data_IF_653881370410
#
_entry.id   IF_653881370410
#
_cell.length_a   1.000
_cell.length_b   1.000
_cell.length_c   1.000
_cell.angle_alpha   90.00
_cell.angle_beta   90.00
_cell.angle_gamma   90.00
#
_symmetry.space_group_name_H-M   'P 1'
#
loop_
_entity.id
_entity.type
_entity.pdbx_description
1 polymer ?
#
# COMPACT_ATOMS: atom_id res chain seq x y z
N UNK A 1 -8.24 11.56 -34.48
CA UNK A 1 -7.21 12.09 -33.75
C UNK A 1 -7.62 12.05 -32.51
N UNK A 2 -7.70 11.13 -31.28
CA UNK A 2 -8.61 11.49 -30.21
C UNK A 2 -7.63 12.14 -29.30
N UNK A 3 -7.90 13.71 -28.41
CA UNK A 3 -6.76 14.24 -27.48
C UNK A 3 -6.58 13.75 -26.28
N UNK A 4 -5.51 13.51 -26.06
CA UNK A 4 -4.77 13.51 -25.04
C UNK A 4 -4.93 13.90 -24.18
N UNK A 5 -5.68 14.12 -23.13
CA UNK A 5 -6.31 15.45 -22.06
C UNK A 5 -4.95 15.03 -20.57
N UNK A 6 -3.98 16.17 -20.84
CA UNK A 6 -3.28 16.33 -19.80
C UNK A 6 -3.92 17.11 -18.57
N UNK A 7 -2.95 15.95 -17.97
CA UNK A 7 -3.50 16.40 -16.21
C UNK A 7 -2.69 17.64 -16.03
N UNK A 8 -2.86 18.91 -15.20
CA UNK A 8 -2.07 19.91 -15.30
C UNK A 8 -1.64 19.67 -13.59
N UNK A 9 -0.10 19.60 -13.59
CA UNK A 9 0.56 19.22 -12.23
C UNK A 9 0.30 20.49 -11.40
N UNK A 10 -0.83 19.72 -10.87
CA UNK A 10 -1.31 20.78 -9.63
C UNK A 10 -0.17 20.56 -8.44
N UNK A 11 0.77 21.23 -8.02
CA UNK A 11 0.87 21.32 -6.78
C UNK A 11 0.29 21.91 -5.71
N UNK A 12 -1.30 21.31 -5.30
CA UNK A 12 -2.13 21.63 -4.48
C UNK A 12 -1.43 21.58 -3.04
N UNK A 13 -1.23 22.17 -2.31
CA UNK A 13 -0.87 22.73 -0.95
C UNK A 13 -2.58 22.43 -0.05
N UNK A 14 -2.32 21.29 0.39
CA UNK A 14 -3.90 20.94 1.15
C UNK A 14 -3.27 21.29 2.71
N UNK A 15 -3.94 22.38 3.52
CA UNK A 15 -3.65 22.12 4.95
C UNK A 15 -5.10 21.45 5.26
N UNK A 16 -5.15 19.70 4.94
CA UNK A 16 -6.13 18.69 5.78
C UNK A 16 -5.58 18.88 7.38
N UNK A 17 -6.33 19.57 8.36
CA UNK A 17 -5.88 19.58 9.57
C UNK A 17 -6.69 17.80 10.08
N UNK A 18 -5.78 16.99 9.91
CA UNK A 18 -6.46 15.27 10.77
C UNK A 18 -5.51 15.91 12.03
N UNK A 19 -6.45 15.49 13.48
CA UNK A 19 -5.66 15.21 14.47
C UNK A 19 -5.19 13.75 14.31
N UNK A 20 -3.95 13.70 14.38
CA UNK A 20 -3.08 12.03 14.61
C UNK A 20 -2.76 12.56 15.64
N UNK A 21 -3.14 11.69 16.74
CA UNK A 21 -2.46 12.02 18.45
C UNK A 21 -1.14 11.24 17.83
N UNK A 22 0.05 11.66 18.46
CA UNK A 22 0.38 13.36 19.07
C UNK A 22 0.66 14.41 17.79
N UNK A 23 0.52 14.27 16.47
CA UNK A 23 0.95 15.09 14.98
C UNK A 23 0.22 15.56 14.87
N UNK A 24 0.35 17.26 14.69
CA UNK A 24 -0.59 18.11 14.15
C UNK A 24 0.84 18.30 12.40
N UNK A 25 -0.32 18.05 11.62
CA UNK A 25 0.85 18.04 9.94
C UNK A 25 0.49 19.68 9.57
N UNK A 26 1.90 20.50 8.95
CA UNK A 26 2.07 21.39 8.66
C UNK A 26 2.10 21.98 7.44
N UNK A 27 2.52 20.73 6.17
CA UNK A 27 2.40 21.06 4.97
C UNK A 27 2.11 18.94 4.54
N UNK A 28 1.41 19.11 3.98
CA UNK A 28 0.91 17.73 2.98
C UNK A 28 1.64 18.15 1.46
N UNK A 29 2.63 17.08 0.87
CA UNK A 29 3.23 17.27 -0.38
C UNK A 29 3.01 16.08 -0.75
N UNK A 30 2.12 15.66 -1.81
CA UNK A 30 1.34 14.37 -2.52
C UNK A 30 1.88 14.94 -3.78
N UNK A 31 2.94 14.18 -4.22
CA UNK A 31 3.36 13.97 -5.89
C UNK A 31 3.54 12.86 -6.39
N UNK A 32 3.02 12.81 -7.66
CA UNK A 32 3.37 11.99 -8.36
C UNK A 32 4.89 12.07 -9.33
N UNK A 33 5.77 12.17 -8.23
CA UNK A 33 7.49 12.58 -9.11
C UNK A 33 8.18 12.77 -8.57
N UNK A 34 9.25 11.67 -9.04
CA UNK A 34 10.46 11.69 -8.37
C UNK A 34 10.69 10.18 -7.05
N UNK A 35 10.60 9.43 -7.44
CA UNK A 35 11.02 8.01 -6.56
C UNK A 35 12.50 8.57 -5.83
N UNK A 36 12.65 8.89 -5.08
CA UNK A 36 14.60 8.57 -4.69
C UNK A 36 14.98 7.13 -4.95
N UNK A 37 16.10 7.60 -5.34
CA UNK A 37 16.80 6.17 -6.11
C UNK A 37 16.36 4.66 -4.62
N UNK A 38 16.04 4.13 -5.61
CA UNK A 38 15.15 2.54 -4.87
C UNK A 38 15.89 2.74 -3.30
N UNK A 39 15.72 2.17 -2.53
CA UNK A 39 17.13 2.28 -1.63
C UNK A 39 17.07 0.92 -0.91
N UNK A 40 16.05 -0.60 -1.57
CA UNK A 40 16.25 -1.83 -1.47
C UNK A 40 16.60 -2.57 -2.92
N UNK A 41 17.06 -1.41 -3.80
CA UNK A 41 17.43 -1.58 -5.20
C UNK A 41 16.73 -3.17 -5.64
N UNK A 42 15.39 -3.12 -5.40
CA UNK A 42 14.49 -4.57 -6.10
C UNK A 42 12.96 -3.46 -6.31
N UNK A 43 11.87 -4.25 -6.69
CA UNK A 43 11.25 -3.90 -7.09
C UNK A 43 9.68 -3.08 -6.38
N UNK A 44 10.04 -3.58 -4.70
CA UNK A 44 9.16 -2.91 -4.12
C UNK A 44 8.62 -1.75 -4.03
N UNK A 45 7.35 -1.47 -3.80
CA UNK A 45 7.06 0.09 -3.86
C UNK A 45 5.90 0.09 -2.99
N UNK A 46 5.62 1.18 -2.42
CA UNK A 46 4.21 1.80 -1.74
C UNK A 46 3.09 2.09 -2.78
N UNK A 47 2.00 1.72 -2.69
CA UNK A 47 1.28 2.08 -3.77
C UNK A 47 0.91 3.71 -3.25
N UNK A 48 1.05 4.14 -2.61
CA UNK A 48 1.41 5.90 -2.07
C UNK A 48 2.00 6.01 -1.32
N UNK A 49 2.70 7.49 -1.43
CA UNK A 49 3.68 8.47 -0.94
C UNK A 49 3.61 9.58 -0.60
N UNK A 50 3.52 9.69 0.98
CA UNK A 50 3.12 10.98 1.51
C UNK A 50 4.29 11.45 2.06
N UNK A 51 4.69 12.77 1.89
CA UNK A 51 5.20 13.27 2.98
C UNK A 51 5.26 14.42 3.36
N UNK A 52 5.36 14.90 4.52
CA UNK A 52 4.53 15.74 5.56
C UNK A 52 6.09 16.52 6.38
N UNK A 53 5.41 17.74 7.09
CA UNK A 53 6.31 18.20 7.88
C UNK A 53 5.35 18.51 9.20
N UNK A 54 5.66 17.81 10.60
CA UNK A 54 5.03 18.48 11.72
C UNK A 54 5.49 19.85 12.00
N UNK A 55 4.57 20.40 13.05
CA UNK A 55 4.81 22.00 13.05
C UNK A 55 5.61 22.22 13.87
N UNK A 56 6.70 21.89 14.48
CA UNK A 56 8.29 21.94 14.42
C UNK A 56 9.48 21.70 13.39
N UNK A 57 8.55 21.57 11.96
CA UNK A 57 9.46 21.66 10.73
C UNK A 57 10.45 20.28 10.89
N UNK A 58 9.99 19.18 11.31
CA UNK A 58 10.91 18.18 11.04
C UNK A 58 9.88 16.93 9.62
N UNK A 59 10.68 16.53 9.13
CA UNK A 59 9.96 15.59 7.88
C UNK A 59 10.00 14.52 8.50
N UNK A 60 8.90 13.98 7.80
CA UNK A 60 8.37 12.39 7.59
C UNK A 60 7.49 11.85 6.68
N UNK A 61 7.39 10.71 6.43
CA UNK A 61 6.63 10.36 5.01
C UNK A 61 5.43 8.90 5.75
N UNK A 62 4.92 8.80 4.99
CA UNK A 62 3.70 7.35 4.87
C UNK A 62 4.08 6.66 4.01
N UNK A 63 4.45 5.58 4.06
CA UNK A 63 4.07 4.72 2.96
C UNK A 63 2.81 3.95 2.62
N UNK A 64 2.15 4.04 1.56
CA UNK A 64 0.57 3.26 2.24
C UNK A 64 0.89 1.99 0.91
N UNK A 65 0.54 0.75 1.57
CA UNK A 65 -0.13 0.18 1.26
C UNK A 65 -1.67 -0.21 1.01
N UNK A 66 -2.25 -0.56 -0.08
CA UNK A 66 -3.79 -0.75 -0.19
C UNK A 66 -4.21 -2.05 -0.28
N UNK A 67 -5.02 -2.88 0.19
CA UNK A 67 -5.25 -4.31 0.32
C UNK A 67 -7.24 -4.08 0.35
N UNK A 68 -7.55 -4.88 -0.99
CA UNK A 68 -8.86 -4.97 -1.30
C UNK A 68 -9.51 -6.35 -1.66
N UNK A 69 -8.87 -7.35 -2.59
CA UNK A 69 -9.74 -8.35 -2.68
C UNK A 69 -8.77 -9.20 -2.76
N UNK A 70 -7.46 -8.92 -3.08
CA UNK A 70 -6.31 -9.78 -3.26
C UNK A 70 -5.39 -9.95 -1.89
N UNK A 71 -5.21 -11.27 -1.79
CA UNK A 71 -4.17 -11.83 -0.59
C UNK A 71 -2.89 -11.04 -0.90
N UNK A 72 -2.08 -11.11 0.36
CA UNK A 72 -0.49 -11.10 0.28
C UNK A 72 -0.17 -11.88 -0.85
N UNK A 73 1.17 -11.28 -1.33
CA UNK A 73 1.37 -12.69 -2.38
C UNK A 73 1.95 -13.75 -1.74
N UNK A 74 1.60 -14.91 -2.81
CA UNK A 74 2.19 -16.17 -1.82
C UNK A 74 3.37 -16.29 -1.65
N UNK A 75 4.19 -15.80 -2.52
CA UNK A 75 5.32 -15.78 -2.87
C UNK A 75 6.38 -14.99 -1.67
N UNK A 76 7.08 -16.28 -1.13
CA UNK A 76 8.06 -15.50 -0.14
C UNK A 76 9.55 -15.20 -0.86
N UNK A 77 9.60 -13.64 -0.75
CA UNK A 77 11.21 -13.10 -0.99
C UNK A 77 12.12 -13.39 -0.16
N UNK A 78 13.59 -13.96 -0.41
CA UNK A 78 14.34 -13.70 0.46
C UNK A 78 15.20 -13.00 0.31
N UNK A 79 16.26 -12.49 0.61
CA UNK A 79 17.13 -11.60 0.16
C UNK A 79 17.95 -11.90 1.27
N UNK A 80 19.45 -11.28 1.44
CA UNK A 80 20.48 -11.31 2.47
C UNK A 80 20.69 -10.02 3.05
N UNK A 81 19.78 -8.61 2.06
CA UNK A 81 19.69 -7.42 2.52
C UNK A 81 18.50 -7.01 3.47
N UNK A 82 17.83 -8.16 2.86
CA UNK A 82 16.47 -8.60 3.90
C UNK A 82 16.70 -8.51 5.21
N UNK A 83 17.44 -9.70 5.65
CA UNK A 83 17.80 -10.52 7.02
C UNK A 83 18.89 -8.61 7.61
N UNK A 84 19.96 -8.65 7.02
CA UNK A 84 20.54 -7.15 7.50
C UNK A 84 20.01 -6.00 7.66
N UNK A 85 18.66 -5.63 7.55
CA UNK A 85 18.01 -4.72 7.98
C UNK A 85 16.99 -5.08 8.82
N UNK A 86 16.78 -6.31 8.83
CA UNK A 86 15.47 -6.92 10.14
C UNK A 86 16.55 -6.99 11.32
N UNK A 87 16.98 -6.11 12.37
CA UNK A 87 17.84 -6.38 12.97
C UNK A 87 17.25 -5.43 14.49
N UNK A 88 17.59 -5.57 15.75
CA UNK A 88 17.19 -5.21 16.96
C UNK A 88 17.40 -3.59 17.14
N UNK A 89 18.63 -3.13 16.58
CA UNK A 89 18.51 -1.24 16.30
C UNK A 89 17.66 -0.49 14.91
N UNK A 90 17.43 -1.67 14.39
CA UNK A 90 16.16 -1.00 13.57
C UNK A 90 14.31 -1.20 13.89
N UNK A 91 14.39 -2.23 15.00
CA UNK A 91 13.26 -2.10 15.80
C UNK A 91 13.13 -3.68 15.51
N UNK A 92 13.21 -4.59 15.21
CA UNK A 92 12.99 -5.72 15.03
C UNK A 92 13.07 -6.53 16.33
N UNK A 93 12.14 -7.66 16.62
CA UNK A 93 12.62 -9.09 17.62
C UNK A 93 13.92 -9.74 16.83
N UNK A 94 14.73 -10.35 17.81
CA UNK A 94 15.84 -11.43 17.40
C UNK A 94 15.13 -12.13 16.74
N UNK A 95 15.08 -12.75 15.42
CA UNK A 95 14.94 -13.98 14.70
C UNK A 95 13.75 -13.28 14.07
N UNK A 96 13.26 -12.19 14.28
CA UNK A 96 11.98 -11.87 13.08
C UNK A 96 12.10 -11.82 11.92
N UNK A 97 13.16 -12.64 10.98
CA UNK A 97 13.19 -12.36 9.89
C UNK A 97 12.81 -13.56 9.30
N UNK A 98 12.93 -14.71 10.18
CA UNK A 98 12.89 -16.25 9.88
C UNK A 98 11.28 -16.67 10.12
N UNK A 99 10.22 -15.45 11.33
CA UNK A 99 8.74 -15.67 11.36
C UNK A 99 8.44 -14.94 10.03
N UNK A 100 8.79 -13.42 9.24
CA UNK A 100 8.69 -12.44 8.26
C UNK A 100 8.50 -13.44 7.04
N UNK A 101 9.58 -14.33 7.11
CA UNK A 101 9.70 -14.51 5.91
C UNK A 101 8.53 -15.50 4.95
N UNK A 102 7.71 -15.81 5.98
CA UNK A 102 6.51 -16.74 5.39
C UNK A 102 5.26 -15.83 4.44
N UNK A 103 4.93 -16.15 3.73
CA UNK A 103 4.29 -15.65 2.45
C UNK A 103 2.97 -14.58 3.25
N UNK A 104 2.30 -14.70 4.11
CA UNK A 104 1.23 -13.98 4.62
C UNK A 104 2.11 -12.62 5.40
N UNK A 105 3.14 -12.54 5.71
CA UNK A 105 4.25 -11.52 6.32
C UNK A 105 4.89 -11.03 5.27
N UNK A 106 5.15 -11.35 3.89
CA UNK A 106 6.55 -11.26 3.06
C UNK A 106 6.36 -9.93 2.66
N UNK A 107 5.29 -9.91 2.41
CA UNK A 107 4.99 -8.27 1.81
C UNK A 107 5.34 -7.32 2.59
N UNK A 108 4.40 -7.29 3.40
CA UNK A 108 4.58 -6.43 4.85
C UNK A 108 5.59 -6.03 5.24
N UNK A 109 6.62 -6.86 5.32
CA UNK A 109 7.78 -6.73 5.86
C UNK A 109 8.64 -6.38 4.58
N UNK A 110 8.86 -6.69 3.48
CA UNK A 110 9.31 -5.81 2.39
C UNK A 110 8.84 -4.25 2.54
N UNK A 111 8.12 -3.85 2.51
CA UNK A 111 7.53 -2.74 2.88
C UNK A 111 7.61 -1.90 3.82
N UNK A 112 8.33 -2.83 4.95
CA UNK A 112 8.72 -1.73 6.29
C UNK A 112 9.98 -1.80 6.17
N UNK A 113 11.07 -3.10 5.24
CA UNK A 113 12.02 -2.36 5.19
C UNK A 113 12.41 -1.68 4.18
N UNK A 114 11.59 -1.44 2.91
CA UNK A 114 11.37 -0.31 2.36
C UNK A 114 11.13 1.08 2.93
N UNK A 115 10.48 1.46 4.13
CA UNK A 115 10.54 2.65 4.81
C UNK A 115 11.55 2.46 6.03
N UNK A 116 12.11 1.33 6.47
CA UNK A 116 13.59 1.49 7.51
C UNK A 116 14.43 2.03 6.32
N UNK A 117 14.73 1.63 4.80
CA UNK A 117 15.54 2.40 3.70
C UNK A 117 15.51 3.34 3.45
N UNK A 118 14.41 4.15 3.38
CA UNK A 118 13.78 5.48 2.81
C UNK A 118 14.33 6.08 3.94
N UNK A 119 14.24 6.20 5.41
CA UNK A 119 14.64 6.22 6.67
C UNK A 119 15.96 6.47 7.00
N UNK A 120 16.42 5.52 6.09
CA UNK A 120 18.07 5.46 6.49
C UNK A 120 19.09 6.24 5.39
N UNK A 121 18.46 6.53 4.07
CA UNK A 121 18.90 7.37 3.10
C UNK A 121 18.29 8.75 2.53
N UNK A 122 17.58 9.29 3.51
CA UNK A 122 16.80 10.64 3.05
C UNK A 122 16.75 11.38 4.36
N UNK A 123 16.40 12.41 4.24
CA UNK A 123 16.61 13.43 5.55
C UNK A 123 14.68 13.23 6.32
N UNK A 124 14.43 11.89 6.20
CA UNK A 124 13.40 11.86 7.00
C UNK A 124 13.91 11.48 8.77
N UNK A 125 13.05 11.92 9.68
CA UNK A 125 13.27 11.61 11.12
C UNK A 125 12.52 10.12 11.23
N UNK A 126 11.36 9.82 10.52
CA UNK A 126 10.64 8.91 10.95
C UNK A 126 9.96 8.72 9.31
N UNK A 127 9.55 7.11 9.22
CA UNK A 127 8.37 6.81 8.57
C UNK A 127 7.71 5.93 8.64
N UNK A 128 6.13 6.15 8.56
CA UNK A 128 4.98 4.83 8.98
C UNK A 128 4.62 3.89 7.54
N UNK A 129 4.36 2.93 7.98
CA UNK A 129 3.54 1.93 7.08
C UNK A 129 2.39 1.80 7.27
N UNK A 130 1.66 2.52 6.50
CA UNK A 130 -0.08 2.08 6.75
C UNK A 130 -0.55 1.43 5.92
N UNK A 131 -1.09 0.86 6.75
CA UNK A 131 -2.08 -0.63 5.52
C UNK A 131 -4.06 0.01 5.62
N UNK A 132 -4.03 0.05 4.28
CA UNK A 132 -5.55 0.48 3.98
C UNK A 132 -6.31 -0.68 3.48
N UNK A 133 -6.88 -1.83 4.21
CA UNK A 133 -7.42 -2.86 3.81
C UNK A 133 -9.28 -2.27 4.57
N UNK A 134 -10.67 -2.99 3.83
CA UNK A 134 -11.61 -3.44 4.32
C UNK A 134 -11.16 -3.76 5.70
N UNK A 135 -12.44 -3.74 6.64
CA UNK A 135 -12.32 -3.46 7.81
C UNK A 135 -12.81 -5.36 8.11
N UNK A 136 -13.33 -5.86 7.24
CA UNK A 136 -13.64 -7.50 7.21
C UNK A 136 -12.30 -8.48 6.74
N UNK A 137 -11.27 -7.78 6.18
CA UNK A 137 -10.22 -8.29 5.97
C UNK A 137 -9.35 -9.06 6.63
N UNK A 138 -9.35 -10.28 6.98
CA UNK A 138 -9.24 -10.77 7.90
C UNK A 138 -7.37 -11.22 8.02
N UNK A 139 -6.92 -11.52 6.33
CA UNK A 139 -5.98 -11.63 5.89
C UNK A 139 -4.88 -10.42 6.10
N UNK A 140 -5.39 -8.90 5.22
CA UNK A 140 -4.74 -7.85 6.21
C UNK A 140 -4.15 -7.78 7.45
N UNK A 141 -5.30 -8.14 8.16
CA UNK A 141 -5.27 -7.81 10.00
C UNK A 141 -4.21 -8.64 10.60
N UNK A 142 -4.24 -10.69 9.84
CA UNK A 142 -3.27 -11.26 10.45
C UNK A 142 -1.82 -11.12 10.28
N UNK A 143 -1.54 -10.09 8.81
CA UNK A 143 -0.59 -10.11 8.30
C UNK A 143 -0.05 -9.16 9.21
N UNK A 144 -0.42 -7.58 9.74
CA UNK A 144 -0.98 -6.45 10.84
C UNK A 144 -0.26 -7.01 11.93
N UNK A 145 -0.85 -8.20 12.40
CA UNK A 145 -0.83 -8.51 14.20
C UNK A 145 1.03 -9.18 14.29
N UNK A 146 0.65 -10.23 12.81
CA UNK A 146 2.04 -11.08 12.99
C UNK A 146 3.33 -10.00 12.50
N UNK A 147 3.77 -9.01 12.25
CA UNK A 147 4.45 -7.94 11.85
C UNK A 147 4.51 -7.15 13.22
N UNK A 148 3.42 -6.94 13.54
CA UNK A 148 3.64 -6.28 14.91
C UNK A 148 3.92 -6.77 15.96
N UNK A 149 4.17 -8.12 16.26
CA UNK A 149 4.54 -9.21 16.99
C UNK A 149 6.13 -9.13 16.83
N UNK A 150 6.67 -9.00 16.24
CA UNK A 150 8.06 -9.09 15.84
C UNK A 150 8.73 -7.30 15.57
N UNK A 151 7.82 -6.44 16.50
CA UNK A 151 8.60 -4.85 16.21
C UNK A 151 8.61 -4.35 17.85
N UNK A 152 10.07 -4.15 18.60
CA UNK A 152 9.48 -3.48 19.37
C UNK A 152 8.57 -2.40 20.42
N UNK A 153 8.49 -1.51 19.06
CA UNK A 153 7.39 -0.47 19.46
C UNK A 153 6.56 -0.37 18.40
N UNK A 154 5.32 -1.07 17.56
CA UNK A 154 5.07 -1.52 16.48
C UNK A 154 3.94 0.03 15.93
N UNK A 155 4.05 0.31 17.33
CA UNK A 155 2.62 1.96 16.93
C UNK A 155 3.59 2.91 16.15
N UNK A 156 4.86 2.81 16.59
CA UNK A 156 6.20 4.03 15.80
C UNK A 156 6.10 4.17 14.31
N UNK A 157 5.94 2.37 13.86
CA UNK A 157 6.29 1.66 12.33
C UNK A 157 5.16 1.12 11.46
N UNK A 158 4.05 0.94 12.20
CA UNK A 158 3.06 0.20 11.37
C UNK A 158 1.62 0.89 11.35
N UNK A 159 0.67 0.83 10.80
CA UNK A 159 -0.71 0.83 11.41
C UNK A 159 -1.52 0.48 10.07
N UNK A 160 -2.79 0.27 10.66
CA UNK A 160 -4.01 -0.22 9.91
C UNK A 160 -4.87 0.54 10.09
N UNK A 161 -5.27 1.17 9.02
CA UNK A 161 -6.56 1.72 8.72
C UNK A 161 -7.37 1.22 7.74
N UNK A 162 -8.90 1.15 8.45
CA UNK A 162 -9.89 0.35 7.55
C UNK A 162 -10.29 1.28 6.58
N UNK A 163 -10.40 0.85 5.54
CA UNK A 163 -10.84 1.69 3.86
C UNK A 163 -12.36 2.28 4.43
N UNK A 164 -13.30 2.14 5.04
CA UNK A 164 -14.39 2.48 5.54
C UNK A 164 -13.82 4.07 6.33
N UNK A 165 -13.22 3.82 7.20
CA UNK A 165 -12.81 4.94 8.02
C UNK A 165 -12.35 6.35 7.42
N UNK A 166 -11.35 5.92 6.21
CA UNK A 166 -11.02 6.92 4.86
C UNK A 166 -11.95 7.33 4.24
N UNK A 167 -12.78 6.42 3.82
CA UNK A 167 -14.12 6.97 2.99
C UNK A 167 -15.00 7.82 3.80
N UNK A 168 -15.15 7.24 4.92
CA UNK A 168 -15.82 8.14 5.98
C UNK A 168 -15.50 9.48 6.16
N UNK A 169 -13.98 9.72 6.68
CA UNK A 169 -13.86 10.51 6.99
C UNK A 169 -13.30 11.78 4.95
N UNK A 170 -13.44 11.03 4.34
CA UNK A 170 -13.38 11.52 3.18
C UNK A 170 -15.04 12.16 2.40
N UNK A 171 -15.95 11.83 2.77
CA UNK A 171 -17.26 12.46 3.28
C UNK A 171 -17.76 13.81 3.81
N UNK A 172 -16.75 14.01 5.21
CA UNK A 172 -16.79 14.90 5.87
C UNK A 172 -16.30 16.07 4.86
N UNK A 173 -14.88 15.74 4.03
CA UNK A 173 -14.36 17.01 3.45
C UNK A 173 -15.14 17.05 2.04
N UNK A 174 -15.50 18.54 2.18
CA UNK A 174 -16.24 18.70 0.93
C UNK A 174 -15.89 18.80 -0.50
N UNK A 175 -14.54 18.53 -0.46
CA UNK A 175 -13.59 18.51 -1.87
C UNK A 175 -13.85 17.09 -2.11
N UNK A 176 -13.90 16.04 -1.43
CA UNK A 176 -14.08 14.96 -1.86
C UNK A 176 -14.80 13.89 -1.54
N UNK A 177 -16.01 14.38 -1.18
CA UNK A 177 -17.37 13.92 -0.40
C UNK A 177 -18.29 13.66 -1.48
N UNK A 178 -18.15 13.85 -2.85
CA UNK A 178 -18.62 13.39 -4.23
C UNK A 178 -18.16 12.18 -4.90
N UNK A 179 -16.88 12.03 -4.87
CA UNK A 179 -16.21 10.41 -4.79
C UNK A 179 -16.26 9.95 -3.66
N UNK A 180 -16.43 10.38 -2.40
CA UNK A 180 -16.47 9.02 -1.50
C UNK A 180 -17.80 8.37 -1.32
N UNK A 181 -18.85 9.43 -1.80
CA UNK A 181 -20.01 9.05 -2.32
C UNK A 181 -20.07 7.60 -3.26
N UNK A 182 -19.83 8.11 -4.36
CA UNK A 182 -19.73 7.03 -5.71
C UNK A 182 -19.03 6.11 -4.95
N UNK A 183 -17.54 5.97 -4.50
CA UNK A 183 -17.07 4.58 -3.63
C UNK A 183 -17.72 3.68 -3.14
N UNK A 184 -19.08 4.40 -2.11
CA UNK A 184 -19.62 3.06 -1.44
C UNK A 184 -21.01 2.80 -2.12
N UNK A 185 -21.00 3.12 -3.63
CA UNK A 185 -22.04 2.02 -4.41
C UNK A 185 -21.29 0.71 -4.79
N UNK A 186 -22.71 -0.16 -4.45
CA UNK A 186 -21.79 -1.57 -4.53
C UNK A 186 -21.74 -2.16 -5.92
N UNK A 187 -21.49 -1.26 -6.70
CA UNK A 187 -20.73 -1.87 -8.37
C UNK A 187 -19.27 -2.27 -8.60
N UNK A 188 -18.97 -1.84 -6.98
CA UNK A 188 -17.50 -2.25 -7.66
C UNK A 188 -17.07 -3.27 -6.36
N UNK A 189 -18.14 -4.02 -5.46
CA UNK A 189 -17.08 -4.28 -4.19
C UNK A 189 -18.40 -5.54 -4.58
N UNK A 190 -17.10 -7.06 -5.10
CA UNK A 190 -17.23 -8.55 -5.70
C UNK A 190 -17.73 -8.80 -7.17
N UNK A 191 -17.38 -8.23 -8.09
CA UNK A 191 -17.54 -9.58 -9.05
C UNK A 191 -16.47 -10.45 -8.69
N UNK A 192 -17.01 -12.22 -8.36
CA UNK A 192 -16.52 -13.20 -8.14
C UNK A 192 -15.16 -13.70 -9.56
N UNK A 193 -14.05 -13.90 -9.29
CA UNK A 193 -13.35 -14.19 -10.45
C UNK A 193 -14.12 -15.76 -11.04
N UNK A 194 -14.23 -15.66 -12.24
CA UNK A 194 -14.46 -16.22 -13.20
C UNK A 194 -13.59 -17.18 -13.62
N UNK A 195 -13.40 -18.25 -12.61
CA UNK A 195 -12.17 -19.50 -12.82
C UNK A 195 -12.30 -19.99 -14.23
N UNK A 196 -11.16 -20.05 -14.21
CA UNK A 196 -10.79 -20.40 -15.63
C UNK A 196 -11.62 -21.62 -16.12
N UNK A 197 -12.56 -21.55 -16.43
CA UNK A 197 -13.20 -22.91 -17.50
C UNK A 197 -12.53 -23.04 -18.62
N UNK A 198 -11.34 -23.85 -18.55
CA UNK A 198 -10.66 -24.59 -20.03
C UNK A 198 -11.69 -24.89 -20.77
N UNK A 199 -12.59 -24.68 -21.29
CA UNK A 199 -13.24 -25.22 -22.59
C UNK A 199 -11.98 -25.94 -23.36
N UNK A 200 -12.17 -26.83 -24.41
CA UNK A 200 -11.18 -27.53 -25.12
C UNK A 200 -11.82 -26.88 -26.51
N UNK A 201 -11.49 -26.62 -27.40
CA UNK A 201 -11.54 -26.20 -28.66
C UNK A 201 -11.32 -27.65 -29.48
N UNK A 202 -12.55 -28.68 -29.25
CA UNK A 202 -12.52 -29.29 -30.63
C UNK A 202 -12.89 -29.08 -32.29
N UNK A 203 -11.53 -29.30 -32.88
CA UNK A 203 -11.91 -28.87 -34.58
C UNK A 203 -12.73 -29.58 -35.13
N UNK A 204 -14.15 -29.10 -35.33
CA UNK A 204 -14.66 -29.83 -36.37
C UNK A 204 -14.81 -28.77 -37.25
N UNK A 205 -14.31 -28.67 -38.05
CA UNK A 205 -14.61 -28.16 -39.66
C UNK A 205 -14.92 -29.44 -40.16
N UNK A 206 -15.79 -29.98 -40.46
CA UNK A 206 -15.87 -30.77 -42.10
C UNK A 206 -16.99 -29.99 -42.66
N UNK A 207 -16.44 -29.65 -44.00
CA UNK A 207 -17.09 -29.87 -45.48
C UNK A 207 -18.31 -30.13 -45.51
N UNK A 208 -19.20 -28.55 -45.73
CA UNK A 208 -20.37 -28.52 -47.05
C UNK A 208 -19.96 -27.38 -46.67
N UNK A 209 -20.13 -26.25 -48.10
CA UNK A 209 -20.81 -26.71 -49.42
C UNK A 209 -20.31 -26.14 -50.98
N UNK A 210 -21.20 -26.91 -51.67
CA UNK A 210 -20.97 -27.31 -52.74
C UNK A 210 -21.53 -26.29 -53.73
N UNK A 211 -21.12 -26.09 -55.19
CA UNK A 211 -21.99 -25.70 -56.01
C UNK A 211 -22.06 -24.18 -56.26
N UNK A 212 -21.71 -23.52 -57.20
CA UNK A 212 -21.65 -23.43 -58.53
C UNK A 212 -20.62 -22.97 -59.46
#
# INVERSE_FOLDING_TARGET
MQSIARFPLLSTYAEIGFEWPPFRFATLLCGIGRRPAHPLSDRTAFDAFIEYRTTDGKLFFLGIETKYTEPFSEKAYESTRYRALTTPEKGFSPGAADVLLQSVTNQLWRNTLLAIAHHSANQYLYGHVIIVAPAGDTGAFKAFVALSDQLAEPASRLRNVALETIVDHAKAEPRLAEWARASTRPRLLVRPSRSKRREPVLNLMRETDRET
#
